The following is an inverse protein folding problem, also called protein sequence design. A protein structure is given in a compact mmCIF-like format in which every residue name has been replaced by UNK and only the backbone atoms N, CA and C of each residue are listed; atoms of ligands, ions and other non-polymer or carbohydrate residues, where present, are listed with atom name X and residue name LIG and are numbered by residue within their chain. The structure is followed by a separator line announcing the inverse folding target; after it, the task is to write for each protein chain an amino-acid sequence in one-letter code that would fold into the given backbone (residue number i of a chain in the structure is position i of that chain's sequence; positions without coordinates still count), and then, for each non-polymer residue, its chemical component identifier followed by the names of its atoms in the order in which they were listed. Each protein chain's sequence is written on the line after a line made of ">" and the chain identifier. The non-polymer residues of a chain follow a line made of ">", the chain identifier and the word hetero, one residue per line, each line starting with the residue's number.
data_IF_624978170448
#
_entry.id   IF_624978170448
#
_cell.length_a   1.000
_cell.length_b   1.000
_cell.length_c   1.000
_cell.angle_alpha   90.00
_cell.angle_beta   90.00
_cell.angle_gamma   90.00
#
_symmetry.space_group_name_H-M   'P 1'
#
loop_
_entity.id
_entity.type
_entity.pdbx_description
1 polymer ?
#
# COMPACT_ATOMS: atom_id res chain seq x y z
N UNK A 1 -20.37 -12.67 -24.22
CA UNK A 1 -21.68 -11.76 -23.41
C UNK A 1 -20.83 -10.86 -22.41
N UNK A 2 -20.62 -9.65 -22.97
CA UNK A 2 -19.89 -8.58 -22.27
C UNK A 2 -20.46 -8.00 -20.97
N UNK A 3 -20.64 -8.13 -19.76
CA UNK A 3 -20.60 -7.31 -18.93
C UNK A 3 -19.45 -6.56 -18.18
N UNK A 4 -18.55 -5.46 -18.97
CA UNK A 4 -18.08 -4.52 -18.74
C UNK A 4 -19.02 -3.46 -17.42
N UNK A 5 -18.73 -3.79 -16.41
CA UNK A 5 -19.10 -3.33 -15.08
C UNK A 5 -18.35 -1.77 -15.18
N UNK A 6 -19.38 -0.63 -16.20
CA UNK A 6 -18.47 0.64 -15.80
C UNK A 6 -17.84 0.69 -14.23
N UNK A 7 -16.16 0.64 -14.57
CA UNK A 7 -15.35 1.45 -13.54
C UNK A 7 -15.67 2.60 -13.17
N UNK A 8 -16.51 2.85 -11.79
CA UNK A 8 -17.04 4.07 -11.73
C UNK A 8 -15.59 4.57 -11.11
N UNK A 9 -15.71 5.80 -11.56
CA UNK A 9 -14.52 7.14 -11.47
C UNK A 9 -13.68 6.90 -10.41
N UNK A 10 -12.01 6.48 -10.57
CA UNK A 10 -11.18 6.32 -9.06
C UNK A 10 -10.94 8.12 -9.03
N UNK A 11 -12.14 9.11 -8.94
CA UNK A 11 -11.94 10.14 -9.01
C UNK A 11 -12.64 10.63 -7.51
N UNK A 12 -11.64 11.33 -6.55
CA UNK A 12 -12.38 12.04 -4.88
C UNK A 12 -13.50 13.11 -5.53
N UNK A 13 -14.58 12.95 -4.85
CA UNK A 13 -15.96 14.15 -4.93
C UNK A 13 -14.96 15.17 -5.49
N UNK A 14 -14.47 15.47 -5.24
CA UNK A 14 -13.90 16.74 -5.24
C UNK A 14 -12.58 17.05 -5.63
N UNK A 15 -12.35 16.80 -7.20
CA UNK A 15 -10.92 16.89 -7.51
C UNK A 15 -10.25 18.43 -7.83
N UNK A 16 -8.90 19.28 -7.78
CA UNK A 16 -8.83 20.55 -8.25
C UNK A 16 -7.97 20.16 -9.68
N UNK A 17 -8.00 19.14 -10.52
CA UNK A 17 -7.76 18.51 -11.47
C UNK A 17 -8.16 19.01 -12.28
N UNK A 18 -7.57 19.46 -13.61
CA UNK A 18 -8.29 19.92 -14.53
C UNK A 18 -8.89 18.82 -15.49
N UNK A 19 -9.91 19.07 -16.54
CA UNK A 19 -10.49 17.98 -17.78
C UNK A 19 -9.20 17.34 -18.20
N UNK A 20 -8.35 18.23 -18.68
CA UNK A 20 -6.95 17.46 -19.70
C UNK A 20 -6.22 16.35 -18.65
N UNK A 21 -5.89 17.11 -17.40
CA UNK A 21 -4.94 15.67 -16.31
C UNK A 21 -6.09 15.04 -15.91
N UNK A 22 -7.87 15.03 -16.20
CA UNK A 22 -7.94 13.96 -15.93
C UNK A 22 -8.25 12.59 -16.91
N UNK A 23 -7.89 13.10 -18.12
CA UNK A 23 -8.65 12.73 -19.52
C UNK A 23 -6.79 11.93 -19.84
N UNK A 24 -5.51 12.46 -19.21
CA UNK A 24 -4.05 12.39 -19.36
C UNK A 24 -4.41 10.83 -18.36
N UNK A 25 -5.04 11.26 -17.24
CA UNK A 25 -4.23 9.73 -16.15
C UNK A 25 -5.41 8.92 -16.75
N UNK A 26 -6.76 8.74 -17.16
CA UNK A 26 -7.58 7.76 -17.65
C UNK A 26 -6.68 7.16 -18.99
N UNK A 27 -6.62 8.03 -20.04
CA UNK A 27 -5.28 7.79 -20.96
C UNK A 27 -4.17 6.39 -20.73
N UNK A 28 -3.54 7.14 -19.52
CA UNK A 28 -2.25 5.89 -19.09
C UNK A 28 -3.02 5.09 -18.45
N UNK A 29 -3.86 4.83 -18.06
CA UNK A 29 -4.77 3.57 -17.25
C UNK A 29 -5.20 2.70 -18.42
N UNK A 30 -5.73 3.47 -19.65
CA UNK A 30 -5.84 2.41 -20.65
C UNK A 30 -4.53 2.09 -21.59
N UNK A 31 -3.71 2.72 -21.25
CA UNK A 31 -2.26 2.35 -21.53
C UNK A 31 -1.54 0.90 -20.99
N UNK A 32 -1.51 1.49 -19.94
CA UNK A 32 -1.32 0.38 -19.00
C UNK A 32 -1.64 -0.84 -18.91
N UNK A 33 -3.46 -1.18 -19.59
CA UNK A 33 -4.08 -2.37 -19.45
C UNK A 33 -3.86 -3.17 -20.68
N UNK A 34 -3.51 -2.27 -21.79
CA UNK A 34 -3.24 -2.86 -22.93
C UNK A 34 -1.92 -2.76 -23.57
N UNK A 35 -0.80 -2.44 -22.41
CA UNK A 35 0.55 -2.76 -22.91
C UNK A 35 1.00 -3.48 -23.69
N UNK A 36 1.83 -3.70 -24.75
CA UNK A 36 2.04 -4.71 -25.69
C UNK A 36 3.51 -5.24 -24.96
N UNK A 37 4.01 -5.26 -24.10
CA UNK A 37 5.15 -5.47 -23.08
C UNK A 37 5.09 -6.93 -22.49
N UNK A 38 5.80 -7.69 -23.19
CA UNK A 38 5.86 -9.23 -22.86
C UNK A 38 5.44 -9.03 -21.40
N UNK A 39 4.82 -10.18 -20.79
CA UNK A 39 4.91 -10.33 -18.89
C UNK A 39 6.42 -10.69 -18.65
N UNK A 40 7.41 -10.47 -19.50
CA UNK A 40 8.98 -11.02 -18.41
C UNK A 40 9.32 -9.94 -18.36
N UNK A 41 8.93 -8.95 -19.40
CA UNK A 41 9.50 -7.63 -18.64
C UNK A 41 8.33 -6.91 -18.58
N UNK A 42 7.42 -6.95 -17.88
CA UNK A 42 6.63 -6.14 -17.51
C UNK A 42 6.69 -5.23 -16.18
N UNK A 43 7.31 -6.20 -14.96
CA UNK A 43 7.82 -5.45 -13.78
C UNK A 43 8.93 -4.58 -14.24
N UNK A 44 9.77 -4.87 -15.12
CA UNK A 44 10.85 -4.10 -15.13
C UNK A 44 10.84 -2.82 -15.64
N UNK A 45 9.33 -2.57 -16.36
CA UNK A 45 8.77 -1.18 -16.87
C UNK A 45 8.04 -0.38 -16.69
N UNK A 46 7.18 -1.13 -14.60
CA UNK A 46 6.25 -0.31 -14.04
C UNK A 46 6.45 0.90 -13.91
N UNK A 47 7.56 1.69 -14.16
CA UNK A 47 8.07 2.92 -14.45
C UNK A 47 7.11 4.23 -15.48
N UNK A 48 6.99 2.82 -16.41
CA UNK A 48 5.94 3.86 -17.50
C UNK A 48 4.50 4.25 -17.49
N UNK A 49 3.94 3.53 -16.38
CA UNK A 49 3.12 3.81 -15.67
C UNK A 49 2.62 4.45 -14.72
N UNK A 50 3.49 5.23 -13.72
CA UNK A 50 3.37 5.79 -12.62
C UNK A 50 3.40 7.48 -12.90
N UNK A 51 2.43 8.12 -12.18
CA UNK A 51 1.69 9.57 -12.19
C UNK A 51 2.32 10.03 -10.86
N UNK A 52 2.44 11.25 -11.51
CA UNK A 52 3.36 12.18 -10.46
C UNK A 52 3.09 11.93 -9.06
N UNK A 53 1.90 11.95 -8.97
CA UNK A 53 1.80 12.15 -7.36
C UNK A 53 1.61 10.77 -6.83
N UNK A 54 1.43 9.72 -7.16
CA UNK A 54 1.80 8.58 -6.55
C UNK A 54 3.34 8.22 -6.59
N UNK A 55 4.06 8.90 -7.86
CA UNK A 55 5.90 8.36 -8.15
C UNK A 55 6.52 9.35 -6.73
N UNK A 56 5.69 10.53 -6.08
CA UNK A 56 6.27 12.13 -5.28
C UNK A 56 5.99 10.91 -4.00
N UNK A 57 5.21 10.44 -3.73
CA UNK A 57 4.73 9.50 -2.62
C UNK A 57 5.64 8.42 -2.54
N UNK A 58 6.18 7.32 -3.38
CA UNK A 58 7.15 6.68 -3.51
C UNK A 58 8.58 7.09 -2.78
N UNK A 59 9.29 8.36 -3.15
CA UNK A 59 10.35 8.93 -3.15
C UNK A 59 9.98 9.59 -1.58
N UNK A 60 8.75 10.02 -1.50
CA UNK A 60 8.90 10.68 0.10
C UNK A 60 8.80 9.28 1.15
N UNK A 61 8.47 7.94 1.07
CA UNK A 61 8.68 7.04 1.60
C UNK A 61 9.82 6.34 1.88
N UNK A 62 10.87 6.49 0.58
CA UNK A 62 12.09 6.39 0.43
C UNK A 62 13.00 7.34 0.95
N UNK A 63 12.63 8.57 1.29
CA UNK A 63 13.19 9.23 2.07
C UNK A 63 13.11 9.49 3.45
N UNK A 64 11.86 8.87 4.19
CA UNK A 64 11.77 8.27 5.25
C UNK A 64 12.31 7.21 5.70
N UNK A 65 12.25 6.57 5.14
CA UNK A 65 13.25 5.00 5.18
C UNK A 65 14.73 5.20 5.19
N UNK A 66 15.44 5.69 4.85
CA UNK A 66 16.60 6.60 4.83
C UNK A 66 16.98 7.10 6.10
N UNK A 67 16.22 7.99 6.58
CA UNK A 67 16.50 8.93 8.32
C UNK A 67 15.85 7.41 9.11
N UNK A 68 15.61 6.23 9.00
CA UNK A 68 15.31 5.52 10.23
C UNK A 68 16.70 4.48 9.82
N UNK A 69 17.63 4.23 8.93
CA UNK A 69 18.30 3.21 8.65
C UNK A 69 19.49 2.86 10.12
N UNK A 70 19.33 4.28 10.98
CA UNK A 70 20.63 3.74 11.84
C UNK A 70 19.99 4.01 13.37
N UNK A 71 18.30 3.57 13.14
CA UNK A 71 17.54 3.73 14.09
C UNK A 71 17.28 1.92 14.62
N UNK A 72 17.54 1.04 15.81
CA UNK A 72 16.69 0.18 15.90
C UNK A 72 15.58 -0.40 16.00
N UNK A 73 14.71 -0.68 15.55
CA UNK A 73 13.64 -1.08 16.08
C UNK A 73 12.79 -1.90 14.52
N UNK A 74 11.15 -1.56 14.99
CA UNK A 74 10.39 -2.17 13.61
C UNK A 74 9.77 -1.30 12.81
N UNK A 75 9.29 -1.13 11.82
CA UNK A 75 8.32 -0.42 11.01
C UNK A 75 6.76 -0.44 11.75
N UNK A 76 6.08 0.45 11.55
CA UNK A 76 4.70 0.42 11.85
C UNK A 76 3.44 1.13 10.79
N UNK A 77 2.85 0.62 10.22
CA UNK A 77 1.92 1.09 9.13
C UNK A 77 0.61 1.53 10.09
N UNK A 78 0.14 2.57 10.04
CA UNK A 78 -1.48 2.35 11.02
C UNK A 78 -2.18 2.71 9.61
N UNK A 79 -3.47 1.53 9.14
CA UNK A 79 -3.95 2.22 7.94
C UNK A 79 -3.25 1.58 6.78
N UNK A 80 -3.30 0.17 6.49
CA UNK A 80 -2.43 0.00 5.00
C UNK A 80 -3.52 -0.19 3.97
N UNK A 81 -4.91 -0.26 3.94
CA UNK A 81 -5.52 -0.11 2.49
C UNK A 81 -5.12 -1.36 1.67
N UNK A 82 -3.87 -0.86 0.73
CA UNK A 82 -4.04 -1.53 -0.50
C UNK A 82 -2.48 -2.26 -0.79
N UNK A 83 -2.17 -1.25 0.65
CA UNK A 83 -0.84 -2.07 1.28
C UNK A 83 0.71 -1.95 0.09
N UNK A 84 0.46 -0.52 -0.57
CA UNK A 84 1.40 0.41 -1.58
C UNK A 84 2.96 0.40 -0.63
N UNK A 85 2.50 0.91 0.45
CA UNK A 85 3.36 1.67 1.40
C UNK A 85 4.30 0.62 2.15
N UNK A 86 3.42 -0.61 2.58
CA UNK A 86 4.30 -2.05 2.89
C UNK A 86 5.08 -2.57 2.19
N UNK A 87 4.73 -2.79 0.72
CA UNK A 87 5.62 -2.95 -0.14
C UNK A 87 6.83 -2.26 -0.28
N UNK A 88 7.01 -1.07 -0.59
CA UNK A 88 7.63 -0.51 -0.92
C UNK A 88 8.92 -0.32 0.40
N UNK A 89 7.89 -0.16 1.92
CA UNK A 89 9.02 -0.83 2.70
C UNK A 89 9.99 -1.73 2.73
N UNK A 90 9.03 -2.99 2.55
CA UNK A 90 10.02 -4.29 1.98
C UNK A 90 10.93 -4.26 1.36
N UNK A 91 10.65 -3.45 0.03
CA UNK A 91 11.48 -3.72 -0.90
C UNK A 91 12.63 -2.89 -0.50
N UNK A 92 12.27 -1.59 0.30
CA UNK A 92 13.69 -0.68 0.73
C UNK A 92 14.76 -1.24 1.57
N UNK A 93 13.25 -2.54 2.61
CA UNK A 93 14.37 -3.47 3.83
C UNK A 93 15.47 -4.30 2.71
N UNK A 94 14.77 -4.63 2.43
CA UNK A 94 15.82 -5.60 1.10
C UNK A 94 17.33 -4.97 0.31
N UNK A 95 16.63 -3.75 -0.12
CA UNK A 95 17.92 -3.20 -0.37
C UNK A 95 19.40 -2.71 0.35
N UNK A 96 18.61 -2.37 1.87
CA UNK A 96 19.38 -1.04 2.50
C UNK A 96 20.05 -2.19 3.93
N UNK A 97 19.08 -2.98 4.17
CA UNK A 97 18.99 -3.92 5.48
C UNK A 97 18.81 -5.43 5.14
N UNK A 98 19.85 -5.66 3.76
CA UNK A 98 19.74 -7.48 3.56
C UNK A 98 19.87 -8.15 4.70
N UNK A 99 21.09 -8.14 5.53
CA UNK A 99 20.94 -8.89 6.77
C UNK A 99 20.33 -8.55 8.38
N UNK A 100 19.69 -7.74 8.17
CA UNK A 100 18.90 -6.97 9.44
C UNK A 100 17.95 -8.13 9.84
N UNK A 101 17.99 -8.84 10.43
CA UNK A 101 16.72 -9.92 10.61
C UNK A 101 15.26 -9.31 11.82
N UNK A 102 15.87 -8.02 12.34
CA UNK A 102 15.23 -7.82 13.53
C UNK A 102 13.71 -6.79 13.25
N UNK A 103 14.16 -5.73 11.24
CA UNK A 103 13.73 -4.95 11.10
C UNK A 103 12.24 -5.41 10.35
N UNK A 104 11.19 -5.59 11.08
CA UNK A 104 10.05 -6.24 10.68
C UNK A 104 8.73 -4.71 10.08
N UNK A 105 8.48 -5.32 8.95
CA UNK A 105 7.08 -4.04 8.86
C UNK A 105 5.80 -4.28 8.95
N UNK A 106 5.32 -3.71 9.72
CA UNK A 106 3.87 -4.65 10.76
C UNK A 106 2.83 -3.82 9.99
N UNK A 107 1.73 -4.09 9.85
CA UNK A 107 0.51 -3.07 9.26
C UNK A 107 -0.68 -3.38 10.13
N UNK A 108 -0.78 -2.56 10.53
CA UNK A 108 -2.59 -2.66 11.27
C UNK A 108 -3.51 -1.95 10.33
N UNK A 109 -4.66 -2.69 10.28
CA UNK A 109 -5.64 -2.45 8.82
C UNK A 109 -6.95 -3.27 9.64
N UNK A 110 -8.23 -2.63 9.42
CA UNK A 110 -9.07 -3.45 9.59
C UNK A 110 -9.42 -4.17 7.91
N UNK A 111 -8.96 -3.75 7.00
CA UNK A 111 -9.48 -3.79 5.75
C UNK A 111 -10.78 -4.04 5.42
N UNK A 112 -11.96 -3.05 5.94
CA UNK A 112 -13.37 -3.09 6.08
C UNK A 112 -13.18 -1.75 6.26
N UNK A 113 -12.67 -0.74 6.15
CA UNK A 113 -12.38 0.67 6.06
C UNK A 113 -12.86 1.16 7.46
N UNK A 114 -13.03 2.64 7.34
CA UNK A 114 -13.09 3.02 8.95
C UNK A 114 -14.04 2.64 9.76
N UNK A 115 -13.78 1.97 10.91
CA UNK A 115 -14.69 1.27 11.88
C UNK A 115 -15.62 1.92 12.62
N UNK A 116 -15.50 3.97 12.59
CA UNK A 116 -16.07 4.53 13.32
C UNK A 116 -15.35 6.05 12.84
N UNK A 117 -16.49 7.08 12.83
CA UNK A 117 -15.96 8.36 12.54
C UNK A 117 -16.01 8.96 13.82
N UNK A 118 -15.43 10.21 14.34
CA UNK A 118 -15.84 11.57 15.16
C UNK A 118 -16.31 12.85 13.96
N UNK A 119 -17.26 13.96 14.89
CA UNK A 119 -17.51 14.90 14.34
C UNK A 119 -16.32 15.61 13.94
N UNK A 120 -14.96 15.41 14.11
CA UNK A 120 -13.88 16.40 14.08
C UNK A 120 -13.57 15.94 12.40
N UNK A 121 -13.70 14.48 12.33
CA UNK A 121 -13.28 14.08 10.74
C UNK A 121 -14.11 14.62 9.62
N UNK A 122 -14.46 15.23 10.04
CA UNK A 122 -15.93 16.55 9.05
C UNK A 122 -16.80 15.07 8.08
N UNK A 123 -17.39 15.99 7.31
CA UNK A 123 -18.50 15.62 6.95
C UNK A 123 -18.25 15.03 5.24
N UNK A 124 -17.03 15.14 4.58
CA UNK A 124 -16.51 14.68 3.29
C UNK A 124 -17.17 12.82 3.22
N UNK A 125 -17.29 12.78 2.01
CA UNK A 125 -17.59 11.02 1.64
C UNK A 125 -16.74 10.13 1.86
N UNK A 126 -15.31 10.50 2.25
CA UNK A 126 -13.98 9.80 2.51
C UNK A 126 -14.24 9.06 4.39
N UNK A 127 -15.11 10.11 4.76
CA UNK A 127 -15.19 10.35 6.47
C UNK A 127 -16.48 9.84 6.66
N UNK A 128 -16.53 8.34 6.28
CA UNK A 128 -17.69 7.97 6.67
C UNK A 128 -17.39 6.37 7.13
N UNK A 129 -18.37 5.65 7.88
CA UNK A 129 -17.60 4.43 8.30
C UNK A 129 -17.80 3.40 7.25
N UNK A 130 -16.64 2.43 7.12
CA UNK A 130 -16.39 1.52 6.19
C UNK A 130 -16.17 2.65 4.72
N UNK A 131 -15.87 3.72 4.55
CA UNK A 131 -14.80 4.34 3.76
C UNK A 131 -13.31 3.61 3.71
N UNK A 132 -13.06 3.67 2.34
CA UNK A 132 -11.23 2.89 2.54
C UNK A 132 -11.80 1.57 2.47
N UNK A 133 -12.42 0.72 2.82
CA UNK A 133 -12.62 -0.87 2.60
C UNK A 133 -11.74 -0.96 1.32
N UNK A 134 -11.49 -2.31 1.58
CA UNK A 134 -10.76 -2.77 0.42
C UNK A 134 -11.34 -4.22 -0.41
N UNK A 135 -11.22 -5.20 -0.77
CA UNK A 135 -12.13 -6.31 -1.24
C UNK A 135 -12.19 -7.32 -0.03
N UNK A 136 -13.19 -7.95 0.08
CA UNK A 136 -13.23 -9.04 0.98
C UNK A 136 -11.33 -10.57 0.94
N UNK A 137 -10.82 -10.22 2.14
CA UNK A 137 -9.87 -11.17 2.31
C UNK A 137 -8.74 -10.87 1.70
N UNK A 138 -8.35 -9.87 1.05
CA UNK A 138 -7.62 -8.67 0.64
C UNK A 138 -6.16 -9.33 1.51
N UNK A 139 -6.05 -8.86 2.80
CA UNK A 139 -5.22 -8.88 3.33
C UNK A 139 -4.41 -10.42 3.08
N UNK A 140 -4.80 -11.88 2.85
CA UNK A 140 -4.37 -12.87 2.34
C UNK A 140 -3.47 -12.76 1.12
N UNK A 141 -4.40 -11.61 -0.13
CA UNK A 141 -3.45 -11.55 -1.58
C UNK A 141 -2.43 -10.43 -0.55
N UNK A 142 -2.33 -9.72 -0.23
CA UNK A 142 -1.21 -8.27 0.47
C UNK A 142 -0.57 -9.50 1.08
N UNK A 143 -0.53 -10.35 2.05
CA UNK A 143 0.53 -11.07 2.23
C UNK A 143 1.33 -12.44 1.29
N UNK A 144 0.68 -12.61 0.30
CA UNK A 144 1.43 -12.82 -0.46
C UNK A 144 2.25 -11.94 -1.55
N UNK A 145 1.75 -11.13 -1.77
CA UNK A 145 2.61 -9.92 -2.16
C UNK A 145 3.64 -9.78 -1.81
N UNK A 146 3.89 -9.68 -0.44
CA UNK A 146 4.93 -8.78 0.43
C UNK A 146 5.68 -10.08 0.53
N UNK A 147 5.06 -11.59 1.06
CA UNK A 147 6.16 -12.83 0.66
C UNK A 147 7.08 -12.72 -0.50
N UNK A 148 6.32 -12.48 -2.10
CA UNK A 148 6.93 -12.32 -3.12
C UNK A 148 7.97 -11.82 -2.93
N UNK A 149 7.90 -10.27 -2.19
CA UNK A 149 9.05 -9.32 -2.47
C UNK A 149 10.31 -9.54 -1.86
N UNK A 150 10.08 -10.35 -0.18
CA UNK A 150 10.55 -10.92 0.47
C UNK A 150 11.63 -12.27 -0.22
N UNK A 151 11.10 -13.03 -0.75
CA UNK A 151 11.76 -13.74 -1.58
C UNK A 151 12.57 -14.00 -2.54
N UNK A 152 12.12 -12.77 -3.52
CA UNK A 152 13.32 -11.80 -4.18
C UNK A 152 14.94 -11.47 -3.16
N UNK A 153 14.74 -11.03 -2.35
CA UNK A 153 15.48 -10.50 -1.55
C UNK A 153 16.20 -11.65 -0.55
N UNK A 154 17.57 -11.60 0.38
CA UNK A 154 18.46 -11.78 0.89
C UNK A 154 17.92 -12.89 2.03
N UNK A 155 17.94 -14.09 2.54
CA UNK A 155 17.39 -14.75 3.56
C UNK A 155 15.77 -14.87 3.31
N UNK A 156 15.16 -15.38 2.59
CA UNK A 156 14.11 -15.75 1.86
C UNK A 156 13.01 -16.43 1.97
N UNK A 157 13.81 -17.26 3.49
CA UNK A 157 13.22 -18.28 4.15
C UNK A 157 12.55 -17.68 5.59
N UNK A 158 12.66 -16.39 5.42
CA UNK A 158 12.54 -15.59 6.91
C UNK A 158 11.15 -14.47 6.79
N UNK A 159 10.32 -15.07 6.90
CA UNK A 159 9.21 -14.08 7.21
C UNK A 159 9.23 -12.51 7.91
N UNK A 160 9.71 -11.70 7.01
CA UNK A 160 10.00 -10.29 8.04
C UNK A 160 8.98 -8.90 7.77
N UNK A 161 7.13 -9.58 7.28
CA UNK A 161 6.30 -8.94 7.37
C UNK A 161 5.41 -9.11 8.25
N UNK A 162 4.93 -8.45 8.50
CA UNK A 162 3.14 -8.82 9.29
C UNK A 162 1.95 -8.20 9.38
N UNK A 163 0.98 -8.90 8.80
CA UNK A 163 -0.56 -7.80 8.85
C UNK A 163 -1.20 -8.35 9.98
N UNK A 164 -1.42 -7.54 10.65
CA UNK A 164 -2.56 -7.55 11.83
C UNK A 164 -4.08 -6.56 11.76
N UNK A 165 -4.69 -7.57 11.67
CA UNK A 165 -6.37 -6.96 10.65
C UNK A 165 -7.26 -7.33 12.35
N UNK A 166 -7.78 -6.00 11.92
CA UNK A 166 -8.90 -5.50 13.38
C UNK A 166 -8.81 -3.97 13.65
N UNK A 167 -9.38 -3.55 14.65
CA UNK A 167 -9.48 -2.02 14.94
C UNK A 167 -8.02 -1.89 15.81
N UNK A 168 -7.25 -0.70 15.48
CA UNK A 168 -5.91 -0.57 15.72
C UNK A 168 -6.23 0.36 17.28
N UNK A 169 -7.23 0.53 17.94
CA UNK A 169 -7.54 0.61 19.37
C UNK A 169 -7.61 -0.01 20.22
N UNK A 170 -7.58 -1.60 19.68
CA UNK A 170 -7.48 -2.69 20.65
C UNK A 170 -6.28 -3.71 19.74
N UNK A 171 -5.79 -3.81 18.89
CA UNK A 171 -4.84 -4.64 18.16
C UNK A 171 -3.71 -4.01 18.76
N UNK A 172 -3.45 -3.03 18.36
CA UNK A 172 -1.89 -2.15 18.86
C UNK A 172 -1.51 -2.56 20.31
N UNK A 173 -2.64 -2.27 20.89
CA UNK A 173 -2.13 -2.18 22.74
C UNK A 173 -1.71 -4.04 23.07
N UNK A 174 -2.28 -5.05 22.00
CA UNK A 174 -2.40 -6.07 22.11
C UNK A 174 -0.89 -6.84 21.86
N UNK A 175 -0.96 -5.67 20.59
CA UNK A 175 0.54 -6.76 19.56
C UNK A 175 1.53 -6.47 20.77
N UNK A 176 2.12 -4.75 21.30
CA UNK A 176 2.74 -4.31 22.35
C UNK A 176 2.84 -5.58 23.40
N UNK A 177 1.69 -5.60 24.01
CA UNK A 177 2.04 -7.04 25.27
C UNK A 177 2.73 -7.99 24.98
N UNK A 178 2.32 -8.48 23.65
CA UNK A 178 3.06 -10.39 23.10
C UNK A 178 4.39 -9.94 22.50
N UNK A 179 4.88 -8.60 22.39
CA UNK A 179 6.45 -8.30 22.16
C UNK A 179 6.97 -6.67 22.93
N UNK A 180 7.33 -7.16 24.37
CA UNK A 180 7.90 -6.55 25.26
C UNK A 180 9.37 -5.59 24.26
#
# INVERSE_FOLDING_TARGET
>A
MSDHQQAKTIIPAKTYASDQEINAYNKLLELSRRSPISEREILANLGLFHVRVSFARMLFMYNLYLKVLNTHGVIMEFGVRWGQNMALLTTFRSMHEPYNLSRKIIGFDTFEGFPSVSPKDGSSHTAQVGALAVTPNYEFYLGEVLSAHEQLGPRSHITKHQLVKGDVVETLPKYLADHP
#
